data_IF_314680958903
#
_entry.id   IF_314680958903
#
_cell.length_a   1.000
_cell.length_b   1.000
_cell.length_c   1.000
_cell.angle_alpha   90.00
_cell.angle_beta   90.00
_cell.angle_gamma   90.00
#
_symmetry.space_group_name_H-M   'P 1'
#
loop_
_entity.id
_entity.type
_entity.pdbx_description
1 polymer ?
#
# COMPACT_ATOMS: atom_id res chain seq x y z
N UNK A 1 -22.49 -2.33 49.33
CA UNK A 1 -22.22 -0.67 48.62
C UNK A 1 -23.12 -0.36 47.03
N UNK A 2 -23.56 0.15 47.51
CA UNK A 2 -24.14 1.03 46.07
C UNK A 2 -22.87 1.47 44.94
N UNK A 3 -22.76 0.67 43.58
CA UNK A 3 -21.73 1.34 42.99
C UNK A 3 -21.92 2.59 42.12
N UNK A 4 -21.61 3.48 42.43
CA UNK A 4 -21.76 4.95 41.97
C UNK A 4 -22.11 4.66 40.30
N UNK A 5 -23.58 5.20 39.95
CA UNK A 5 -23.62 4.17 38.04
C UNK A 5 -23.46 5.73 37.47
N UNK A 6 -22.70 6.71 37.73
CA UNK A 6 -22.36 7.50 37.03
C UNK A 6 -20.09 7.79 36.58
N UNK A 7 -20.22 6.85 36.66
CA UNK A 7 -18.85 6.51 36.14
C UNK A 7 -18.34 6.39 34.42
N UNK A 8 -17.96 6.83 34.04
CA UNK A 8 -17.55 7.02 32.77
C UNK A 8 -16.85 5.62 32.22
N UNK A 9 -17.46 4.62 31.30
CA UNK A 9 -17.08 3.69 31.23
C UNK A 9 -15.92 3.50 29.99
N UNK A 10 -15.72 4.36 29.55
CA UNK A 10 -14.68 5.10 27.98
C UNK A 10 -15.71 6.13 28.04
N UNK A 11 -14.85 6.71 27.37
CA UNK A 11 -14.75 7.81 25.93
C UNK A 11 -14.89 7.58 24.84
N UNK A 12 -15.66 7.98 23.99
CA UNK A 12 -15.89 7.69 22.43
C UNK A 12 -15.47 8.91 21.87
N UNK A 13 -14.49 8.91 20.95
CA UNK A 13 -13.92 9.97 20.27
C UNK A 13 -14.57 9.75 18.60
N UNK A 14 -15.22 9.48 18.78
CA UNK A 14 -16.15 9.15 17.49
C UNK A 14 -17.64 9.61 17.65
N UNK A 15 -18.28 10.44 18.50
CA UNK A 15 -19.71 10.88 18.44
C UNK A 15 -19.51 12.27 17.84
N UNK A 16 -20.66 12.62 16.73
CA UNK A 16 -20.84 13.67 16.09
C UNK A 16 -20.91 14.81 16.97
N UNK A 17 -20.39 16.16 16.43
CA UNK A 17 -20.59 17.52 16.74
C UNK A 17 -21.69 17.70 17.16
N UNK A 18 -21.98 18.32 18.76
CA UNK A 18 -23.41 18.90 19.28
C UNK A 18 -23.55 20.21 18.06
N UNK A 19 -24.68 20.12 17.19
CA UNK A 19 -24.99 21.42 16.47
C UNK A 19 -26.20 22.45 17.29
N UNK A 20 -25.58 23.12 17.77
CA UNK A 20 -26.43 24.24 18.29
C UNK A 20 -27.12 25.46 17.44
N UNK A 21 -28.45 25.24 17.02
CA UNK A 21 -29.11 26.43 16.63
C UNK A 21 -28.49 27.50 16.14
N UNK A 22 -28.23 28.44 15.25
CA UNK A 22 -27.77 29.57 15.22
C UNK A 22 -26.03 29.72 15.34
N UNK A 23 -25.70 28.56 15.73
CA UNK A 23 -23.33 28.88 15.69
C UNK A 23 -23.08 27.98 14.72
N UNK A 24 -22.55 29.31 13.67
CA UNK A 24 -21.63 28.21 12.46
C UNK A 24 -20.41 28.35 13.08
N UNK A 25 -20.26 26.64 13.30
CA UNK A 25 -18.86 25.76 13.70
C UNK A 25 -18.47 25.51 12.14
N UNK A 26 -18.38 26.20 11.65
CA UNK A 26 -17.26 26.08 9.50
C UNK A 26 -15.72 26.22 10.12
N UNK A 27 -15.20 26.83 11.45
CA UNK A 27 -13.89 27.13 11.40
C UNK A 27 -13.83 26.60 13.14
N UNK A 28 -13.53 25.56 13.40
CA UNK A 28 -13.11 25.34 14.46
C UNK A 28 -12.15 25.65 15.17
N UNK A 29 -11.89 26.54 16.74
CA UNK A 29 -11.06 27.32 17.10
C UNK A 29 -9.84 26.34 17.49
N UNK A 30 -10.17 25.19 17.76
CA UNK A 30 -8.88 23.82 17.77
C UNK A 30 -8.43 23.07 16.63
N UNK A 31 -8.98 23.59 15.49
CA UNK A 31 -8.19 23.00 14.03
C UNK A 31 -6.95 23.48 13.41
N UNK A 32 -5.45 23.44 13.70
CA UNK A 32 -4.88 24.00 13.51
C UNK A 32 -4.50 23.54 11.97
N UNK A 33 -4.94 24.64 11.09
CA UNK A 33 -4.82 24.39 9.11
C UNK A 33 -3.59 24.49 8.72
N UNK A 34 -2.71 23.29 8.52
CA UNK A 34 -1.53 22.99 8.15
C UNK A 34 -1.46 23.65 6.65
N UNK A 35 -1.12 24.22 5.82
CA UNK A 35 -0.99 24.03 4.03
C UNK A 35 0.18 22.89 4.00
N UNK A 36 -0.49 21.47 3.42
CA UNK A 36 0.31 20.29 3.11
C UNK A 36 0.37 20.71 2.01
N UNK A 37 1.96 21.03 1.59
CA UNK A 37 2.30 21.10 -0.16
C UNK A 37 2.38 19.86 -0.72
N UNK A 38 1.51 19.68 -2.30
CA UNK A 38 1.87 18.44 -2.48
C UNK A 38 3.06 18.01 -3.13
N UNK A 39 3.90 18.59 -2.82
CA UNK A 39 5.37 18.35 -3.28
C UNK A 39 5.87 17.42 -2.40
N UNK A 40 5.94 17.63 -1.13
CA UNK A 40 6.12 16.65 0.37
C UNK A 40 6.04 15.48 0.11
N UNK A 41 6.27 14.80 0.05
CA UNK A 41 6.97 12.89 0.48
C UNK A 41 5.23 12.77 1.33
N UNK A 42 4.36 12.83 0.47
CA UNK A 42 2.81 11.73 0.88
C UNK A 42 3.08 10.63 1.54
N UNK A 43 4.12 10.46 2.06
CA UNK A 43 4.41 9.20 3.14
C UNK A 43 2.88 8.90 4.14
N UNK A 44 1.61 8.04 3.46
CA UNK A 44 0.43 7.66 4.12
C UNK A 44 1.39 7.12 5.07
N UNK A 45 1.16 7.28 6.14
CA UNK A 45 1.62 6.72 7.49
C UNK A 45 0.55 5.82 8.24
N UNK A 46 -0.21 4.68 7.65
CA UNK A 46 -0.98 3.74 8.09
C UNK A 46 -0.57 3.96 9.45
N UNK A 47 -1.68 4.40 10.43
CA UNK A 47 -2.04 3.83 11.60
C UNK A 47 -3.01 2.69 12.02
N UNK A 48 -2.04 1.58 11.51
CA UNK A 48 -2.22 0.37 11.69
C UNK A 48 -2.87 -0.37 13.42
N UNK A 49 -3.77 -0.05 14.13
CA UNK A 49 -4.13 -0.54 15.17
C UNK A 49 -4.03 -2.10 15.10
N UNK A 50 -3.58 -2.49 16.43
CA UNK A 50 -3.13 -3.97 16.58
C UNK A 50 -4.83 -4.92 16.64
N UNK A 51 -6.05 -3.85 16.86
CA UNK A 51 -7.19 -5.04 16.50
C UNK A 51 -7.36 -5.14 14.82
N UNK A 52 -7.22 -4.58 13.84
CA UNK A 52 -7.45 -4.23 12.31
C UNK A 52 -6.29 -5.53 11.35
N UNK A 53 -4.62 -6.13 12.22
CA UNK A 53 -4.41 -7.00 11.74
C UNK A 53 -3.95 -7.67 12.75
N UNK A 54 -4.05 -8.85 12.62
CA UNK A 54 -3.54 -9.95 13.50
C UNK A 54 -1.88 -10.60 13.55
N UNK A 55 -1.49 -10.34 12.19
CA UNK A 55 -0.53 -10.67 11.97
C UNK A 55 0.22 -10.29 11.05
N UNK A 56 1.27 -9.78 11.30
CA UNK A 56 2.45 -9.21 10.04
C UNK A 56 3.63 -10.35 9.48
N UNK A 57 4.09 -10.47 8.69
CA UNK A 57 4.96 -12.16 7.93
C UNK A 57 5.57 -11.55 7.00
N UNK A 58 6.72 -11.96 7.07
CA UNK A 58 7.58 -11.47 6.19
C UNK A 58 8.34 -12.82 5.66
N UNK A 59 7.36 -13.12 4.24
CA UNK A 59 7.78 -13.98 3.07
C UNK A 59 8.71 -13.83 2.07
N UNK A 60 8.38 -14.47 0.99
CA UNK A 60 9.23 -13.69 -0.60
C UNK A 60 8.32 -14.39 -1.49
N UNK A 61 8.10 -13.74 -2.71
CA UNK A 61 7.42 -14.40 -4.12
C UNK A 61 8.33 -14.64 -4.87
N UNK A 62 8.62 -15.48 -5.87
CA UNK A 62 9.69 -16.08 -7.10
C UNK A 62 8.47 -16.08 -8.18
N UNK A 63 9.32 -17.12 -8.94
CA UNK A 63 9.11 -17.39 -10.34
C UNK A 63 7.66 -18.19 -10.75
N UNK A 64 7.51 -18.82 -9.13
CA UNK A 64 6.43 -19.93 -9.59
C UNK A 64 4.84 -19.08 -8.70
N UNK A 65 5.04 -17.92 -8.31
CA UNK A 65 3.99 -16.95 -7.71
C UNK A 65 3.68 -16.05 -9.37
N UNK A 66 4.48 -15.94 -10.26
CA UNK A 66 3.82 -15.64 -11.50
C UNK A 66 2.76 -16.09 -12.15
N UNK A 67 1.87 -15.65 -13.08
CA UNK A 67 1.08 -15.70 -13.72
C UNK A 67 1.78 -16.95 -15.34
N UNK A 68 0.98 -17.29 -15.21
CA UNK A 68 1.77 -18.04 -16.71
C UNK A 68 1.35 -17.13 -17.72
N UNK A 69 0.78 -16.09 -18.20
CA UNK A 69 0.31 -15.28 -18.64
C UNK A 69 0.64 -13.71 -18.79
N UNK A 70 1.30 -13.58 -17.67
CA UNK A 70 2.16 -12.34 -17.46
C UNK A 70 2.99 -12.04 -18.96
N UNK A 71 3.35 -11.03 -18.60
CA UNK A 71 3.92 -10.36 -19.99
C UNK A 71 5.03 -10.00 -19.28
N UNK A 72 5.27 -10.05 -17.92
CA UNK A 72 7.06 -9.64 -17.02
C UNK A 72 6.38 -10.97 -15.79
N UNK A 73 7.97 -12.04 -15.53
CA UNK A 73 7.43 -12.74 -14.57
C UNK A 73 8.73 -12.50 -13.47
N UNK A 74 8.60 -12.81 -12.35
CA UNK A 74 9.90 -12.89 -11.68
C UNK A 74 10.71 -13.79 -12.05
N UNK A 75 12.33 -13.68 -11.76
CA UNK A 75 13.28 -14.50 -12.13
C UNK A 75 13.99 -15.20 -10.65
N UNK A 76 13.77 -14.24 -9.81
CA UNK A 76 14.54 -14.10 -8.42
C UNK A 76 13.73 -14.33 -7.35
N UNK A 77 14.13 -14.56 -6.05
CA UNK A 77 12.82 -14.65 -5.07
C UNK A 77 13.21 -13.17 -4.28
N UNK A 78 12.20 -12.33 -4.08
CA UNK A 78 12.29 -10.96 -3.40
C UNK A 78 11.29 -11.36 -2.09
N UNK A 79 12.02 -10.41 -1.04
CA UNK A 79 11.14 -10.88 0.16
C UNK A 79 10.08 -9.27 0.20
N UNK A 80 9.42 -9.66 0.39
CA UNK A 80 7.91 -8.97 0.87
C UNK A 80 7.05 -9.27 2.20
N UNK A 81 6.38 -8.24 2.40
CA UNK A 81 5.56 -8.21 4.00
C UNK A 81 3.85 -8.77 3.24
N UNK A 82 3.68 -9.72 4.37
CA UNK A 82 1.92 -10.28 4.10
C UNK A 82 1.34 -9.80 5.42
N UNK A 83 0.09 -8.27 5.33
CA UNK A 83 -0.49 -8.89 6.69
C UNK A 83 -1.81 -9.69 6.13
N UNK A 84 -2.01 -10.13 7.81
CA UNK A 84 -3.10 -10.98 7.77
C UNK A 84 -3.93 -9.80 8.04
N UNK A 85 -5.08 -9.33 7.44
CA UNK A 85 -6.27 -9.04 7.81
C UNK A 85 -7.32 -10.20 8.15
N UNK A 86 -7.92 -9.54 9.49
CA UNK A 86 -8.93 -10.66 9.82
C UNK A 86 -10.00 -11.51 8.54
N UNK A 87 -9.88 -10.59 7.48
CA UNK A 87 -10.70 -10.53 6.16
C UNK A 87 -10.20 -11.33 5.08
N UNK A 88 -8.59 -10.86 5.04
CA UNK A 88 -8.01 -10.71 3.72
C UNK A 88 -6.25 -10.92 4.29
N UNK A 89 -5.81 -11.67 2.69
CA UNK A 89 -3.78 -11.85 3.18
C UNK A 89 -3.86 -10.06 2.14
N UNK A 90 -3.02 -9.30 2.18
CA UNK A 90 -2.29 -8.10 2.02
C UNK A 90 -0.83 -8.27 1.61
N UNK A 91 -0.60 -8.19 0.77
CA UNK A 91 0.51 -8.54 0.10
C UNK A 91 1.39 -7.23 -0.11
N UNK A 92 2.47 -7.08 0.00
CA UNK A 92 3.16 -5.53 -0.52
C UNK A 92 4.45 -5.69 -0.37
N UNK A 93 5.35 -4.70 -0.68
CA UNK A 93 6.80 -4.84 -1.06
C UNK A 93 7.33 -5.36 0.28
N UNK A 94 8.76 -5.30 0.77
CA UNK A 94 9.59 -4.76 1.84
C UNK A 94 10.35 -3.69 1.54
N UNK A 95 10.45 -3.05 2.30
CA UNK A 95 11.11 -1.59 2.35
C UNK A 95 12.83 -2.07 2.01
N UNK A 96 13.17 -3.07 2.89
CA UNK A 96 14.66 -3.95 2.25
C UNK A 96 15.16 -4.08 1.42
N UNK A 97 14.58 -4.32 0.25
CA UNK A 97 15.00 -4.78 -0.91
C UNK A 97 13.70 -4.12 -1.94
N UNK A 98 12.87 -3.66 -1.84
CA UNK A 98 11.81 -3.33 -2.61
C UNK A 98 11.44 -2.35 -2.23
N UNK A 99 11.93 -0.92 -2.40
CA UNK A 99 11.34 0.37 -1.52
C UNK A 99 10.83 0.87 -3.19
N UNK A 100 9.98 0.05 -3.79
CA UNK A 100 9.84 1.42 -5.10
C UNK A 100 8.94 2.67 -5.08
N UNK A 101 9.41 3.69 -5.65
CA UNK A 101 8.88 5.21 -5.19
C UNK A 101 8.13 5.82 -5.66
N UNK A 102 6.66 5.87 -5.33
CA UNK A 102 5.45 6.64 -5.81
C UNK A 102 4.53 5.29 -5.45
N UNK A 103 3.41 5.67 -4.77
CA UNK A 103 2.04 5.12 -4.64
C UNK A 103 2.04 3.72 -5.03
N UNK A 104 2.02 2.71 -3.76
CA UNK A 104 1.76 1.60 -4.06
C UNK A 104 0.45 1.04 -3.18
N UNK A 105 -0.10 0.46 -3.63
CA UNK A 105 -1.36 -0.22 -2.14
C UNK A 105 -1.26 -1.65 -1.91
N UNK A 106 -1.22 -2.01 -1.30
CA UNK A 106 -0.87 -3.71 -1.04
C UNK A 106 -1.91 -4.32 -2.01
N UNK A 107 -1.41 -5.57 -2.30
CA UNK A 107 -2.35 -6.41 -2.84
C UNK A 107 -3.14 -7.61 -2.34
N UNK A 108 -5.04 -7.27 -2.18
CA UNK A 108 -5.57 -8.31 -1.88
C UNK A 108 -5.27 -9.92 -2.23
N UNK A 109 -5.77 -10.50 -1.38
CA UNK A 109 -6.52 -11.93 -2.04
C UNK A 109 -7.20 -12.81 -0.67
N UNK A 110 -7.87 -13.59 -0.82
CA UNK A 110 -8.15 -14.81 0.11
C UNK A 110 -7.32 -15.49 1.05
N UNK A 111 -6.21 -15.83 0.04
CA UNK A 111 -5.16 -16.32 1.12
C UNK A 111 -3.74 -15.93 0.35
N UNK A 112 -3.22 -16.21 1.26
CA UNK A 112 -1.50 -15.95 1.10
C UNK A 112 -0.96 -16.16 -0.21
N UNK A 113 -1.45 -17.31 -0.92
CA UNK A 113 -1.11 -17.87 -2.26
C UNK A 113 -1.95 -16.86 -3.36
N UNK A 114 -2.75 -16.52 -3.54
CA UNK A 114 -3.49 -15.56 -4.55
C UNK A 114 -2.79 -14.16 -3.78
N UNK A 115 -2.58 -13.30 -2.58
CA UNK A 115 -1.77 -12.29 -2.59
C UNK A 115 -0.77 -12.07 -2.94
N UNK A 116 0.19 -13.46 -2.79
CA UNK A 116 1.53 -13.61 -3.98
C UNK A 116 1.36 -13.23 -4.90
N UNK A 117 0.36 -14.43 -5.76
CA UNK A 117 0.14 -14.06 -7.27
C UNK A 117 -0.61 -12.75 -7.81
N UNK A 118 -1.60 -11.78 -7.22
CA UNK A 118 -1.47 -10.81 -7.07
C UNK A 118 -0.52 -10.38 -7.05
N UNK A 119 0.42 -9.80 -6.18
CA UNK A 119 1.67 -8.78 -5.93
C UNK A 119 2.54 -8.93 -7.19
N UNK A 120 3.07 -10.57 -7.83
CA UNK A 120 3.55 -10.78 -8.82
C UNK A 120 3.08 -10.38 -10.35
N UNK A 121 1.54 -10.50 -10.21
CA UNK A 121 1.49 -9.80 -11.59
C UNK A 121 0.66 -8.71 -11.80
N UNK A 122 0.61 -7.26 -10.75
CA UNK A 122 0.52 -6.68 -10.64
C UNK A 122 2.09 -5.44 -10.21
N UNK A 123 3.26 -6.14 -10.28
CA UNK A 123 4.64 -6.02 -10.82
C UNK A 123 5.43 -6.35 -12.37
N UNK A 124 4.69 -6.90 -12.72
CA UNK A 124 5.00 -7.14 -13.63
C UNK A 124 3.92 -6.38 -14.83
N UNK A 125 2.81 -5.63 -14.30
CA UNK A 125 1.96 -4.75 -14.90
C UNK A 125 2.80 -3.07 -14.67
N UNK A 126 3.28 -3.10 -13.33
CA UNK A 126 4.26 -1.70 -13.57
C UNK A 126 5.36 -1.61 -14.39
N UNK A 127 6.09 -2.78 -14.85
CA UNK A 127 6.76 -3.12 -15.15
C UNK A 127 7.13 -2.80 -16.77
N UNK A 128 6.01 -3.08 -17.34
CA UNK A 128 5.16 -3.01 -18.82
C UNK A 128 4.74 -1.10 -18.28
N UNK A 129 4.19 -0.46 -17.66
CA UNK A 129 3.91 0.60 -17.85
C UNK A 129 4.98 1.74 -17.79
N UNK A 130 5.96 1.18 -16.64
CA UNK A 130 7.15 2.36 -16.67
C UNK A 130 7.71 1.91 -17.94
N UNK A 131 8.09 0.40 -18.83
CA UNK A 131 8.75 0.43 -20.02
C UNK A 131 7.75 1.43 -21.04
N UNK A 132 6.22 1.43 -21.23
CA UNK A 132 5.63 2.08 -22.22
C UNK A 132 5.44 3.83 -21.70
N UNK A 133 6.08 4.17 -20.55
CA UNK A 133 6.36 5.55 -20.04
C UNK A 133 7.44 6.08 -20.47
N UNK A 134 8.19 5.33 -20.34
CA UNK A 134 9.92 5.57 -20.25
C UNK A 134 9.85 5.57 -22.06
N UNK A 135 9.63 4.82 -23.03
CA UNK A 135 9.78 4.93 -24.48
C UNK A 135 8.79 6.52 -24.68
N UNK A 136 7.67 6.27 -24.36
CA UNK A 136 6.72 7.48 -24.71
C UNK A 136 7.06 9.01 -24.39
N UNK A 137 7.99 9.12 -23.63
CA UNK A 137 8.67 10.12 -22.93
C UNK A 137 10.10 10.35 -23.34
N UNK A 138 11.21 9.32 -24.29
CA UNK A 138 11.94 9.59 -24.28
C UNK A 138 12.80 9.50 -23.42
N UNK A 139 12.52 8.76 -22.40
CA UNK A 139 13.17 8.51 -20.60
C UNK A 139 13.28 10.04 -19.78
N UNK A 140 12.53 10.70 -19.89
CA UNK A 140 12.16 11.79 -18.96
C UNK A 140 11.29 11.90 -18.76
N UNK A 141 11.37 10.57 -17.77
CA UNK A 141 10.23 10.27 -16.56
C UNK A 141 10.88 11.00 -15.05
N UNK A 142 10.24 10.81 -14.06
CA UNK A 142 10.50 11.17 -12.64
C UNK A 142 11.94 10.65 -12.56
N UNK A 143 12.53 10.47 -11.71
CA UNK A 143 14.02 10.05 -11.25
C UNK A 143 13.65 8.82 -10.23
N UNK A 144 12.74 8.49 -9.59
CA UNK A 144 12.46 8.01 -8.82
C UNK A 144 11.55 6.57 -9.73
N UNK A 145 10.95 7.27 -10.79
CA UNK A 145 10.49 6.24 -11.64
C UNK A 145 11.38 5.60 -12.27
N UNK A 146 12.42 6.57 -12.39
CA UNK A 146 13.52 5.51 -13.10
C UNK A 146 14.40 4.48 -12.12
N UNK A 147 14.67 4.54 -11.07
CA UNK A 147 15.25 4.03 -10.08
C UNK A 147 14.12 2.31 -10.41
N UNK A 148 12.67 2.68 -10.11
CA UNK A 148 11.83 1.45 -9.71
C UNK A 148 11.78 0.60 -11.33
N UNK A 149 12.13 1.23 -12.60
CA UNK A 149 12.17 0.57 -13.66
C UNK A 149 13.21 -0.60 -13.62
N UNK A 150 14.78 0.12 -13.25
CA UNK A 150 16.22 -0.17 -13.03
C UNK A 150 15.58 -1.22 -12.15
N UNK A 151 15.75 -1.15 -11.11
CA UNK A 151 15.15 -2.50 -10.10
C UNK A 151 13.99 -3.80 -10.62
N UNK A 152 12.87 -3.26 -11.45
CA UNK A 152 11.93 -4.06 -11.58
C UNK A 152 12.50 -5.35 -12.87
N UNK A 153 12.91 -4.36 -13.96
CA UNK A 153 14.44 -4.85 -14.54
C UNK A 153 15.08 -5.38 -14.57
N UNK A 154 16.00 -5.77 -13.11
CA UNK A 154 16.75 -6.03 -13.01
C UNK A 154 16.10 -7.76 -12.02
N UNK A 155 15.19 -7.64 -11.57
CA UNK A 155 13.79 -8.81 -11.26
C UNK A 155 13.23 -9.42 -11.73
N UNK A 156 12.78 -9.25 -12.94
CA UNK A 156 12.21 -9.49 -13.63
C UNK A 156 12.72 -10.24 -15.28
N UNK A 157 11.70 -10.84 -15.85
CA UNK A 157 12.52 -11.18 -17.75
C UNK A 157 11.02 -11.36 -17.97
N UNK A 158 10.89 -11.18 -19.51
CA UNK A 158 9.74 -11.26 -20.29
C UNK A 158 9.22 -12.62 -20.67
N UNK A 159 8.12 -12.24 -19.72
CA UNK A 159 7.01 -13.92 -19.64
C UNK A 159 6.65 -14.50 -21.18
N UNK A 160 5.88 -15.44 -21.00
CA UNK A 160 4.95 -16.03 -22.28
C UNK A 160 4.19 -14.92 -22.78
N UNK A 161 3.46 -14.05 -21.59
CA UNK A 161 2.43 -13.13 -22.46
C UNK A 161 2.32 -12.16 -23.30
N UNK A 162 4.18 -11.85 -23.13
CA UNK A 162 4.16 -10.71 -24.01
C UNK A 162 4.82 -11.16 -25.28
N UNK A 163 4.43 -12.28 -26.32
CA UNK A 163 5.06 -12.37 -27.61
C UNK A 163 3.92 -12.23 -28.44
#
# INVERSE_FOLDING_TARGET
>A
MPQDEDRPLAEDITTPIKIDPGLDRSTPDDWSWNYVSSSQPNAAVFHISHSESTRVLIDKIGPDDSPTDANFVLKEEIPIVILDSLDKYWAAESRTKMPLSGIRVPVEGDTVAEAKRALAADLGAQLRLLLLLSSSHKGKIAPALIENLKYLSSCMDAGSGGS
#
